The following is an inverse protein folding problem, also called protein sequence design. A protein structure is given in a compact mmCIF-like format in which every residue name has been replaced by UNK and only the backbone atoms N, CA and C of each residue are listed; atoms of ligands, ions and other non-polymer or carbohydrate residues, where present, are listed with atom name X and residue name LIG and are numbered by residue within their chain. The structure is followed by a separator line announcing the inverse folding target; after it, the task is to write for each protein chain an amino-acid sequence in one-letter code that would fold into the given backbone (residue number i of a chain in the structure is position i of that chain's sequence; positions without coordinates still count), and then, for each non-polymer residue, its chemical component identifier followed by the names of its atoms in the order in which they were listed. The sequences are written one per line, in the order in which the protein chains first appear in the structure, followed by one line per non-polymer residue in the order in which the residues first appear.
data_IF_545237961779
#
_entry.id   IF_545237961779
#
_cell.length_a   1.000
_cell.length_b   1.000
_cell.length_c   1.000
_cell.angle_alpha   90.00
_cell.angle_beta   90.00
_cell.angle_gamma   90.00
#
_symmetry.space_group_name_H-M   'P 1'
#
loop_
_entity.id
_entity.type
_entity.pdbx_description
1 polymer ?
#
# COMPACT_ATOMS: atom_id res chain seq x y z
N UNK A 1 30.76 3.87 -13.62
CA UNK A 1 30.14 3.54 -13.27
C UNK A 1 28.54 3.52 -13.95
N UNK A 2 27.89 2.61 -14.24
CA UNK A 2 26.99 2.68 -14.89
C UNK A 2 25.80 3.38 -13.29
N UNK A 3 25.04 4.42 -13.86
CA UNK A 3 24.12 5.21 -13.11
C UNK A 3 23.12 4.69 -13.59
N UNK A 4 22.49 4.07 -12.38
CA UNK A 4 20.78 3.24 -12.90
C UNK A 4 19.93 4.89 -12.07
N UNK A 5 18.78 5.24 -12.84
CA UNK A 5 18.40 6.31 -12.82
C UNK A 5 16.76 5.73 -12.83
N UNK A 6 15.87 5.52 -11.78
CA UNK A 6 14.28 5.42 -11.61
C UNK A 6 13.48 6.55 -12.05
N UNK A 7 12.49 6.31 -12.55
CA UNK A 7 11.57 7.38 -12.76
C UNK A 7 10.04 6.78 -12.49
N UNK A 8 9.40 7.36 -11.59
CA UNK A 8 8.03 6.76 -11.32
C UNK A 8 6.88 7.62 -11.85
N UNK A 9 5.78 7.28 -11.94
CA UNK A 9 5.04 7.55 -12.81
C UNK A 9 4.94 8.35 -13.80
N UNK A 10 5.52 7.64 -14.79
CA UNK A 10 6.31 8.18 -16.19
C UNK A 10 5.97 7.29 -17.34
N UNK A 11 4.87 6.31 -17.07
CA UNK A 11 4.51 5.43 -18.00
C UNK A 11 3.93 6.04 -19.55
N UNK A 12 3.36 7.45 -19.04
CA UNK A 12 2.62 8.23 -20.85
C UNK A 12 3.13 8.96 -21.33
N UNK A 13 4.41 9.24 -20.62
CA UNK A 13 5.92 10.30 -21.14
C UNK A 13 6.37 8.99 -22.18
N UNK A 14 5.83 9.38 -23.57
CA UNK A 14 6.44 8.89 -24.92
C UNK A 14 8.01 9.52 -25.09
N UNK A 15 8.49 10.76 -24.76
CA UNK A 15 9.53 11.07 -24.99
C UNK A 15 10.48 10.44 -24.74
N UNK A 16 10.66 9.38 -23.78
CA UNK A 16 11.78 9.03 -22.73
C UNK A 16 11.43 7.50 -23.28
N UNK A 17 12.80 7.21 -23.91
CA UNK A 17 12.83 5.67 -24.00
C UNK A 17 14.10 5.19 -22.83
N UNK A 18 13.22 4.61 -21.82
CA UNK A 18 13.88 3.79 -20.64
C UNK A 18 14.17 2.29 -21.51
N UNK A 19 15.58 1.86 -20.39
CA UNK A 19 15.91 0.71 -21.09
C UNK A 19 15.33 -0.43 -20.28
N UNK A 20 14.61 -0.52 -19.06
CA UNK A 20 13.47 -0.98 -18.51
C UNK A 20 12.14 -0.20 -18.52
N UNK A 21 10.92 -1.17 -18.62
CA UNK A 21 9.35 -0.04 -18.75
C UNK A 21 8.65 -1.16 -17.85
N UNK A 22 8.09 -1.09 -16.83
CA UNK A 22 7.69 -1.51 -15.98
C UNK A 22 6.26 -1.04 -15.77
N UNK A 23 5.36 -1.64 -16.26
CA UNK A 23 3.91 -1.33 -15.60
C UNK A 23 2.89 -2.10 -14.83
N UNK A 24 2.66 -1.45 -13.95
CA UNK A 24 1.98 -1.64 -12.62
C UNK A 24 0.53 -2.08 -12.72
N UNK A 25 -0.20 -2.69 -12.04
CA UNK A 25 -1.90 -2.80 -12.65
C UNK A 25 -1.82 -3.79 -10.92
N UNK A 26 -3.23 -3.07 -10.50
CA UNK A 26 -3.74 -4.25 -9.13
C UNK A 26 -4.65 -5.66 -9.77
N UNK A 27 -4.55 -6.29 -8.21
CA UNK A 27 -5.34 -7.52 -9.22
C UNK A 27 -7.26 -7.40 -8.91
N UNK A 28 -7.21 -6.39 -7.94
CA UNK A 28 -8.98 -6.08 -8.53
C UNK A 28 -9.30 -5.05 -9.08
N UNK A 29 -8.67 -4.01 -8.90
CA UNK A 29 -8.93 -3.33 -10.47
C UNK A 29 -7.46 -3.40 -11.24
N UNK A 30 -7.93 -3.78 -12.43
CA UNK A 30 -6.85 -4.55 -13.40
C UNK A 30 -6.77 -3.25 -14.52
N UNK A 31 -5.69 -2.58 -15.44
CA UNK A 31 -6.19 -1.72 -15.88
C UNK A 31 -7.16 -1.90 -17.18
N UNK A 32 -7.56 -3.48 -17.58
CA UNK A 32 -7.71 -3.83 -18.97
C UNK A 32 -9.09 -3.70 -18.50
N UNK A 33 -9.76 -3.58 -16.68
CA UNK A 33 -11.20 -3.59 -17.09
C UNK A 33 -11.36 -1.91 -16.92
N UNK A 34 -10.82 -0.78 -16.53
CA UNK A 34 -10.58 0.35 -16.59
C UNK A 34 -11.25 1.15 -17.78
N UNK A 35 -11.49 2.56 -17.63
CA UNK A 35 -11.66 3.24 -19.09
C UNK A 35 -10.47 4.58 -18.80
N UNK A 36 -10.60 5.07 -20.22
CA UNK A 36 -10.12 6.05 -20.12
C UNK A 36 -10.69 7.67 -19.35
N UNK A 37 -9.60 8.43 -18.82
CA UNK A 37 -10.13 9.52 -18.44
C UNK A 37 -11.20 10.08 -19.28
N UNK A 38 -12.54 10.75 -19.21
CA UNK A 38 -12.94 10.99 -17.55
C UNK A 38 -13.45 9.83 -17.49
N UNK A 39 -14.40 8.84 -18.13
CA UNK A 39 -15.27 7.82 -17.23
C UNK A 39 -14.18 6.69 -16.66
N UNK A 40 -12.73 6.77 -16.49
CA UNK A 40 -12.57 5.57 -15.76
C UNK A 40 -11.34 6.61 -15.16
N UNK A 41 -10.19 5.62 -15.00
CA UNK A 41 -8.98 6.16 -14.55
C UNK A 41 -7.42 5.84 -15.21
N UNK A 42 -7.76 5.60 -16.37
CA UNK A 42 -6.68 5.46 -17.04
C UNK A 42 -6.35 6.71 -17.62
N UNK A 43 -4.86 6.89 -18.15
CA UNK A 43 -4.31 8.10 -18.41
C UNK A 43 -4.17 7.70 -20.00
N UNK A 44 -4.19 6.39 -20.49
CA UNK A 44 -3.49 6.12 -21.81
C UNK A 44 -4.53 5.00 -22.19
N UNK A 45 -4.79 4.75 -23.66
CA UNK A 45 -5.46 3.52 -24.13
C UNK A 45 -4.46 2.36 -23.14
N UNK A 46 -5.97 1.34 -23.02
CA UNK A 46 -4.63 -0.14 -22.86
C UNK A 46 -4.26 -0.43 -23.50
N UNK A 47 -4.34 -0.63 -24.84
CA UNK A 47 -3.37 -0.77 -25.63
C UNK A 47 -2.01 -0.33 -25.91
N UNK A 48 -1.55 0.61 -25.34
CA UNK A 48 -0.40 0.84 -24.47
C UNK A 48 0.40 0.34 -23.60
N UNK A 49 -0.37 -0.68 -22.40
CA UNK A 49 0.45 -1.70 -21.78
C UNK A 49 1.18 -2.24 -23.15
N UNK A 50 1.57 -2.49 -24.24
CA UNK A 50 2.33 -3.45 -25.29
C UNK A 50 3.74 -2.73 -25.09
N UNK A 51 3.43 -1.59 -24.46
CA UNK A 51 5.23 -0.84 -24.33
C UNK A 51 5.61 -1.18 -23.38
N UNK A 52 5.38 -1.84 -22.20
CA UNK A 52 6.16 -2.61 -20.95
C UNK A 52 6.55 -4.13 -21.75
N UNK A 53 8.15 -3.48 -20.71
CA UNK A 53 8.86 -5.19 -20.88
C UNK A 53 8.40 -6.23 -19.74
N UNK A 54 7.81 -5.53 -18.65
CA UNK A 54 7.27 -5.98 -17.45
C UNK A 54 5.94 -5.83 -16.88
N UNK A 55 4.98 -6.38 -16.37
CA UNK A 55 3.57 -6.17 -15.92
C UNK A 55 4.03 -7.14 -14.51
N UNK A 56 3.84 -5.97 -13.39
CA UNK A 56 3.63 -6.52 -12.05
C UNK A 56 2.20 -6.23 -11.55
N UNK A 57 1.77 -6.86 -11.13
CA UNK A 57 0.09 -7.00 -10.61
C UNK A 57 0.69 -7.17 -9.19
N UNK A 58 -0.08 -6.32 -8.93
CA UNK A 58 0.19 -6.44 -7.57
C UNK A 58 -1.15 -6.54 -6.57
N UNK A 59 -0.98 -5.72 -5.15
CA UNK A 59 -1.91 -7.03 -4.17
C UNK A 59 -2.67 -7.88 -4.48
N UNK A 60 -1.88 -8.69 -4.82
CA UNK A 60 -2.68 -10.07 -4.57
C UNK A 60 -3.39 -10.73 -3.73
N UNK A 61 -4.20 -11.62 -3.61
CA UNK A 61 -4.05 -12.65 -2.29
C UNK A 61 -2.71 -13.38 -1.64
N UNK A 62 -2.55 -13.40 -0.60
CA UNK A 62 -1.38 -14.36 -0.16
C UNK A 62 -1.60 -15.58 -1.11
N UNK A 63 -3.15 -16.07 -0.74
CA UNK A 63 -3.06 -17.52 -1.27
C UNK A 63 -3.99 -17.41 -2.36
N UNK A 64 -3.55 -16.33 -3.94
CA UNK A 64 -3.64 -16.72 -4.68
C UNK A 64 -3.30 -18.33 -5.78
N UNK A 65 -3.93 -18.72 -6.23
CA UNK A 65 -4.00 -20.05 -6.50
C UNK A 65 -3.55 -20.08 -8.29
N UNK A 66 -3.26 -20.85 -8.41
CA UNK A 66 -2.13 -20.89 -9.98
C UNK A 66 -3.26 -20.54 -10.92
N UNK A 67 -4.50 -21.31 -10.99
CA UNK A 67 -5.84 -21.06 -11.98
C UNK A 67 -5.97 -19.82 -12.05
N UNK A 68 -6.36 -18.83 -11.02
CA UNK A 68 -6.63 -17.44 -10.65
C UNK A 68 -5.06 -16.53 -11.56
N UNK A 69 -4.17 -16.97 -11.24
CA UNK A 69 -3.11 -16.60 -12.41
C UNK A 69 -3.13 -16.47 -13.49
N UNK A 70 -3.38 -18.00 -13.48
CA UNK A 70 -3.81 -18.19 -15.86
C UNK A 70 -4.87 -17.60 -15.98
N UNK A 71 -5.80 -17.49 -15.18
CA UNK A 71 -7.41 -16.96 -16.55
C UNK A 71 -7.12 -15.37 -16.08
N UNK A 72 -6.02 -14.99 -14.55
CA UNK A 72 -5.74 -13.14 -15.10
C UNK A 72 -4.56 -13.29 -16.27
N UNK A 73 -3.57 -13.52 -16.46
CA UNK A 73 -2.49 -13.58 -17.75
C UNK A 73 -3.70 -13.85 -19.22
N UNK A 74 -4.51 -15.11 -19.16
CA UNK A 74 -5.21 -14.44 -20.41
C UNK A 74 -5.79 -13.32 -20.32
N UNK A 75 -6.58 -12.73 -19.69
CA UNK A 75 -7.46 -11.60 -19.64
C UNK A 75 -6.46 -10.45 -19.81
N UNK A 76 -5.42 -10.48 -19.03
CA UNK A 76 -4.11 -9.40 -19.47
C UNK A 76 -3.54 -9.49 -21.07
N UNK A 77 -3.41 -10.21 -21.79
CA UNK A 77 -3.36 -10.88 -23.06
C UNK A 77 -2.25 -10.24 -23.57
N UNK A 78 -0.93 -10.54 -22.53
CA UNK A 78 0.41 -10.22 -22.85
C UNK A 78 0.89 -10.58 -23.96
N UNK A 79 2.49 -9.56 -24.51
CA UNK A 79 2.78 -10.04 -25.46
C UNK A 79 3.91 -11.26 -25.16
N UNK A 80 4.24 -12.07 -26.14
CA UNK A 80 5.15 -12.86 -26.05
C UNK A 80 6.27 -12.82 -25.51
N UNK A 81 7.15 -11.62 -25.88
CA UNK A 81 8.53 -10.90 -25.05
C UNK A 81 8.03 -10.04 -23.62
N UNK A 82 6.49 -9.94 -23.07
CA UNK A 82 6.73 -9.85 -21.74
C UNK A 82 6.53 -10.69 -20.58
N UNK A 83 7.15 -10.04 -19.57
CA UNK A 83 7.31 -10.64 -18.00
C UNK A 83 5.51 -10.30 -17.62
N UNK A 84 4.99 -11.28 -17.03
CA UNK A 84 4.49 -10.72 -15.91
C UNK A 84 4.40 -11.46 -14.19
N UNK A 85 4.61 -11.01 -13.81
CA UNK A 85 5.09 -11.44 -11.69
C UNK A 85 3.42 -10.95 -11.67
N UNK A 86 3.53 -11.30 -10.01
CA UNK A 86 2.02 -11.28 -9.26
C UNK A 86 3.10 -10.85 -7.66
N UNK A 87 2.48 -9.71 -7.30
CA UNK A 87 2.53 -9.33 -5.43
C UNK A 87 1.74 -9.47 -4.85
N UNK A 88 1.68 -10.09 -3.78
CA UNK A 88 0.94 -9.74 -2.33
C UNK A 88 1.71 -8.76 -1.49
N UNK A 89 0.91 -7.75 -0.31
CA UNK A 89 1.16 -6.87 0.34
C UNK A 89 1.18 -7.97 1.18
N UNK A 90 2.88 -7.37 2.13
CA UNK A 90 2.72 -8.30 3.63
C UNK A 90 3.09 -7.65 4.38
N UNK A 91 2.65 -7.98 5.77
CA UNK A 91 3.11 -6.90 6.92
C UNK A 91 4.27 -7.07 7.59
N UNK A 92 5.39 -6.69 7.98
CA UNK A 92 6.35 -7.47 9.49
C UNK A 92 5.45 -7.60 10.72
N UNK A 93 5.93 -8.23 11.30
CA UNK A 93 5.02 -8.50 12.60
C UNK A 93 5.93 -7.95 13.87
N UNK A 94 6.80 -7.02 13.45
CA UNK A 94 7.68 -6.17 14.27
C UNK A 94 6.88 -4.99 14.08
N UNK A 95 6.69 -4.01 14.89
CA UNK A 95 6.38 -2.62 14.79
C UNK A 95 7.55 -1.62 15.53
N UNK A 96 7.65 -0.67 14.69
CA UNK A 96 8.42 0.15 15.58
C UNK A 96 8.02 1.53 16.13
N UNK A 97 8.48 2.09 16.89
CA UNK A 97 8.79 3.66 17.35
C UNK A 97 10.03 4.45 17.23
N UNK A 98 10.26 5.31 17.73
CA UNK A 98 11.68 6.25 17.90
C UNK A 98 12.36 5.38 18.58
N UNK A 99 12.18 4.70 19.51
CA UNK A 99 12.36 4.32 21.06
C UNK A 99 13.03 2.50 20.78
N UNK A 100 11.83 1.74 20.49
CA UNK A 100 11.66 0.64 20.02
C UNK A 100 11.53 -0.02 19.30
N UNK A 101 11.24 -1.39 19.05
CA UNK A 101 11.06 -2.51 18.80
C UNK A 101 9.96 -3.39 18.76
N UNK A 102 9.02 -3.60 19.00
CA UNK A 102 7.67 -4.75 19.42
C UNK A 102 7.33 -5.86 18.35
N UNK A 103 6.77 -6.81 19.14
CA UNK A 103 6.04 -8.22 18.19
C UNK A 103 4.67 -7.35 18.37
N UNK A 104 3.91 -7.37 17.17
CA UNK A 104 2.65 -6.86 16.79
C UNK A 104 1.72 -7.63 17.94
N UNK A 105 1.74 -8.66 18.24
CA UNK A 105 0.97 -9.45 19.41
C UNK A 105 1.43 -8.95 20.56
N UNK A 106 1.86 -8.13 21.14
CA UNK A 106 2.12 -7.34 21.88
C UNK A 106 1.12 -6.42 22.03
N UNK A 107 0.23 -6.03 21.14
CA UNK A 107 -1.15 -5.35 20.70
C UNK A 107 -2.34 -6.11 21.20
N UNK A 108 -2.67 -7.71 21.32
CA UNK A 108 -3.27 -8.21 22.19
C UNK A 108 -3.92 -8.38 23.12
N UNK A 109 -2.81 -7.39 24.43
CA UNK A 109 -2.89 -7.65 25.62
C UNK A 109 -3.82 -6.59 25.95
N UNK A 110 -4.33 -5.34 25.51
CA UNK A 110 -5.17 -4.22 25.05
C UNK A 110 -5.83 -3.66 24.05
N UNK A 111 -6.64 -2.97 24.05
CA UNK A 111 -7.34 -2.96 22.67
C UNK A 111 -5.78 -1.53 22.10
N UNK A 112 -6.31 -1.04 21.04
CA UNK A 112 -4.92 0.14 20.32
C UNK A 112 -5.83 0.51 19.51
N UNK A 113 -5.40 2.07 19.11
CA UNK A 113 -5.71 2.65 18.00
C UNK A 113 -5.42 2.89 16.67
N UNK A 114 -5.79 2.50 15.63
CA UNK A 114 -5.14 2.22 14.58
C UNK A 114 -5.30 3.66 13.59
N UNK A 115 -4.41 4.36 12.96
CA UNK A 115 -4.33 5.80 12.84
C UNK A 115 -4.13 5.45 11.48
N UNK A 116 -4.68 5.44 10.19
CA UNK A 116 -4.61 5.75 8.67
C UNK A 116 -4.81 6.72 7.86
N UNK A 117 -4.21 7.63 7.01
CA UNK A 117 -4.49 8.39 6.08
C UNK A 117 -3.52 7.93 4.51
N UNK A 118 -3.73 6.77 4.34
CA UNK A 118 -3.82 6.70 2.69
C UNK A 118 -4.75 5.92 2.29
N UNK A 119 -4.62 5.83 0.98
CA UNK A 119 -5.71 5.99 -0.02
C UNK A 119 -6.33 4.58 0.16
N UNK A 120 -5.86 3.70 0.21
CA UNK A 120 -6.64 2.09 1.12
C UNK A 120 -5.60 1.35 2.21
N UNK A 121 -6.49 1.28 3.25
CA UNK A 121 -6.02 0.97 4.42
C UNK A 121 -6.91 -0.62 4.52
N UNK A 122 -7.70 -1.49 3.65
CA UNK A 122 -8.54 -1.95 3.80
C UNK A 122 -7.25 -3.52 4.04
N UNK A 123 -5.97 -3.61 3.07
CA UNK A 123 -5.10 -4.66 3.78
C UNK A 123 -4.87 -4.81 5.23
N UNK A 124 -4.45 -3.85 5.46
CA UNK A 124 -3.83 -3.63 6.96
C UNK A 124 -4.79 -3.48 8.15
N UNK A 125 -5.69 -3.74 7.33
CA UNK A 125 -7.44 -3.84 8.38
C UNK A 125 -7.49 -5.32 8.05
N UNK A 126 -7.43 -6.07 7.16
CA UNK A 126 -7.57 -7.51 7.13
C UNK A 126 -6.09 -8.31 8.31
N UNK A 127 -5.15 -7.73 7.61
CA UNK A 127 -4.30 -8.25 8.73
C UNK A 127 -3.95 -8.52 9.84
N UNK A 128 -4.54 -7.30 10.75
CA UNK A 128 -5.00 -6.97 12.31
C UNK A 128 -6.10 -7.55 12.50
N UNK A 129 -7.06 -7.74 11.51
CA UNK A 129 -8.49 -8.74 11.72
C UNK A 129 -7.74 -10.28 11.67
N UNK A 130 -7.01 -10.45 10.90
CA UNK A 130 -6.27 -12.54 10.84
C UNK A 130 -5.55 -12.42 11.84
N UNK A 131 -5.13 -11.33 12.78
CA UNK A 131 -4.12 -12.05 13.77
C UNK A 131 -5.19 -11.85 15.20
N UNK A 132 -6.59 -11.14 14.60
CA UNK A 132 -7.72 -11.54 16.18
C UNK A 132 -7.05 -9.98 17.13
N UNK A 133 -6.37 -9.18 16.78
CA UNK A 133 -6.26 -7.98 17.53
C UNK A 133 -7.63 -7.22 17.18
N UNK A 134 -7.60 -6.27 18.62
CA UNK A 134 -9.00 -5.58 18.83
C UNK A 134 -8.71 -4.10 18.61
N UNK A 135 -8.73 -3.21 17.82
CA UNK A 135 -8.14 -1.71 17.36
C UNK A 135 -9.91 -0.95 17.14
N UNK A 136 -9.73 0.39 17.43
CA UNK A 136 -10.34 1.24 16.54
C UNK A 136 -9.75 1.97 15.59
N UNK A 137 -10.21 2.04 15.00
CA UNK A 137 -10.04 2.64 13.11
C UNK A 137 -10.19 4.38 13.29
N UNK A 138 -8.96 5.09 13.18
CA UNK A 138 -9.15 6.30 13.00
C UNK A 138 -9.08 6.52 11.70
N UNK A 139 -10.12 6.15 10.59
CA UNK A 139 -9.62 6.63 9.12
C UNK A 139 -9.64 7.97 8.67
N UNK A 140 -8.43 8.40 7.90
CA UNK A 140 -8.32 9.93 7.25
C UNK A 140 -7.90 10.18 5.91
N UNK A 141 -8.63 10.70 5.00
CA UNK A 141 -8.04 10.83 3.54
C UNK A 141 -6.96 10.46 2.93
N UNK A 142 -6.46 9.87 1.85
CA UNK A 142 -4.98 10.21 1.28
C UNK A 142 -4.38 11.32 1.40
N UNK A 143 -3.26 11.51 2.45
CA UNK A 143 -2.56 12.41 2.37
C UNK A 143 -2.79 13.83 3.26
N UNK A 144 -3.70 13.28 4.12
CA UNK A 144 -4.47 14.07 5.28
C UNK A 144 -3.48 14.87 6.52
N UNK A 145 -3.64 15.82 6.00
CA UNK A 145 -2.93 17.28 7.06
C UNK A 145 -3.63 17.23 8.71
N UNK A 146 -2.78 16.48 9.54
CA UNK A 146 -2.93 16.10 11.11
C UNK A 146 -2.96 17.32 11.48
N UNK A 147 -4.65 18.14 11.58
CA UNK A 147 -4.54 19.24 11.93
C UNK A 147 -4.78 19.46 13.78
N UNK A 148 -4.62 20.10 14.72
CA UNK A 148 -4.73 20.30 15.93
C UNK A 148 -6.12 19.45 16.48
N UNK A 149 -6.79 19.94 15.70
CA UNK A 149 -8.33 19.14 15.88
C UNK A 149 -7.69 17.84 16.06
N UNK A 150 -7.71 16.94 14.73
CA UNK A 150 -7.29 15.73 14.49
C UNK A 150 -6.41 15.34 15.86
N UNK A 151 -5.73 15.39 16.02
CA UNK A 151 -4.20 15.43 17.05
C UNK A 151 -5.21 15.41 18.40
N UNK A 152 -5.81 16.45 18.55
CA UNK A 152 -6.38 16.26 20.33
C UNK A 152 -7.37 15.16 20.63
N UNK A 153 -8.03 14.92 18.99
CA UNK A 153 -8.85 13.32 18.87
C UNK A 153 -8.16 11.97 19.07
N UNK A 154 -7.43 12.09 18.69
CA UNK A 154 -6.26 10.67 18.92
C UNK A 154 -5.62 10.79 20.17
N UNK A 155 -5.22 11.73 20.92
CA UNK A 155 -4.63 11.89 21.74
C UNK A 155 -5.60 11.16 22.77
N UNK A 156 -7.04 12.41 22.92
CA UNK A 156 -8.04 11.96 24.02
C UNK A 156 -8.29 10.22 23.95
N UNK A 157 -7.98 9.90 22.67
CA UNK A 157 -8.85 8.05 22.56
C UNK A 157 -7.32 7.31 22.76
N UNK A 158 -6.32 7.55 22.35
CA UNK A 158 -5.28 7.12 22.84
C UNK A 158 -4.63 7.06 24.69
N UNK A 159 -5.29 7.23 25.39
CA UNK A 159 -5.00 7.42 26.53
C UNK A 159 -4.99 6.08 26.98
N UNK A 160 -3.67 5.86 28.06
CA UNK A 160 -3.30 4.52 28.30
C UNK A 160 -3.34 3.34 26.89
N UNK A 161 -3.49 3.80 26.06
CA UNK A 161 -3.20 2.66 24.71
C UNK A 161 -2.46 2.96 23.23
N UNK A 162 -1.65 2.20 22.87
CA UNK A 162 -1.08 2.26 21.77
C UNK A 162 -1.44 2.70 20.61
N UNK A 163 -1.06 3.74 19.82
CA UNK A 163 -1.48 4.04 18.54
C UNK A 163 -0.17 3.20 17.46
N UNK A 164 -1.18 2.57 16.66
CA UNK A 164 -0.44 1.91 15.61
C UNK A 164 -0.77 2.82 14.10
N UNK A 165 0.02 3.04 13.77
CA UNK A 165 -0.14 3.64 12.39
C UNK A 165 0.78 2.92 10.93
N UNK A 166 0.73 3.67 10.03
CA UNK A 166 1.29 3.03 8.45
C UNK A 166 3.40 4.11 8.57
N UNK A 167 3.83 3.49 8.24
CA UNK A 167 5.19 4.23 7.88
C UNK A 167 5.10 5.79 7.56
N UNK A 168 4.16 5.89 6.69
CA UNK A 168 4.14 7.10 5.82
C UNK A 168 3.51 8.22 6.95
N UNK A 169 2.33 7.53 7.26
CA UNK A 169 1.82 8.36 8.44
C UNK A 169 2.39 8.91 9.52
N UNK A 170 3.36 7.87 9.87
CA UNK A 170 4.03 8.36 11.45
C UNK A 170 4.89 9.50 11.41
N UNK A 171 5.43 9.80 10.04
CA UNK A 171 6.04 10.57 9.94
C UNK A 171 5.80 11.74 10.07
N UNK A 172 4.17 12.10 9.91
CA UNK A 172 3.45 13.17 9.98
C UNK A 172 3.00 13.56 11.41
N UNK A 173 3.26 12.67 12.07
CA UNK A 173 2.18 12.21 13.38
C UNK A 173 2.80 11.87 14.46
N UNK A 174 4.62 11.81 14.05
CA UNK A 174 5.68 11.74 15.27
C UNK A 174 6.00 13.09 15.64
N UNK A 175 5.67 14.43 15.19
CA UNK A 175 6.27 15.77 15.35
C UNK A 175 4.93 16.50 16.63
N UNK A 176 3.61 15.47 16.48
CA UNK A 176 2.55 15.82 16.82
C UNK A 176 2.11 15.13 18.58
N UNK A 177 2.52 13.75 18.68
CA UNK A 177 2.19 12.88 19.25
C UNK A 177 3.75 12.25 20.38
N UNK A 178 3.19 12.00 21.53
CA UNK A 178 4.23 11.86 22.03
C UNK A 178 4.82 10.19 21.66
N UNK A 179 6.40 10.32 21.67
CA UNK A 179 7.09 9.11 20.80
C UNK A 179 6.71 7.56 21.64
N UNK A 180 6.43 7.60 22.97
CA UNK A 180 6.72 6.43 23.62
C UNK A 180 5.49 5.63 23.13
N UNK A 181 4.21 6.05 22.48
CA UNK A 181 2.78 5.26 22.25
C UNK A 181 2.35 5.40 20.97
N UNK A 182 3.41 5.84 19.86
CA UNK A 182 3.12 5.53 18.51
C UNK A 182 4.20 4.67 18.25
N UNK A 183 3.82 3.90 17.04
CA UNK A 183 4.11 2.55 16.52
C UNK A 183 3.76 2.80 15.12
N UNK A 184 4.73 2.16 14.35
CA UNK A 184 4.27 1.89 12.74
C UNK A 184 4.24 0.67 12.16
N UNK A 185 3.94 0.39 11.80
CA UNK A 185 3.99 -1.16 10.63
C UNK A 185 4.57 -0.79 9.27
N UNK A 186 5.97 -1.41 9.03
CA UNK A 186 6.51 -1.70 7.52
C UNK A 186 5.50 -2.72 7.03
N UNK A 187 5.43 -2.38 5.45
CA UNK A 187 4.79 -3.30 4.27
C UNK A 187 6.34 -3.57 3.27
N UNK A 188 5.76 -5.29 2.80
CA UNK A 188 7.07 -5.99 2.20
C UNK A 188 5.82 -6.32 1.08
N UNK A 189 5.85 -6.13 0.08
CA UNK A 189 5.86 -7.31 -1.23
C UNK A 189 7.37 -8.30 -1.20
#
# INVERSE_FOLDING_TARGET
QMCIRDRDDVFQHRFVKPGLMILLTTFQYPFYKDEILPVGNLRENKGSSKRADVIVVTKCPIDLKINDKESFIESLSPLDNQKVFFSSLTYKEKIKSNLDEIHIDTLSASDFILVTGIADSSYLVEFLNSKKLKFKHLKYSDHFTFTKSSIDKIRRLSVDKKVLTTEKDFGRLKPKINDRDIYFIEVSM
#
